data_IF_107376294812
#
_entry.id   IF_107376294812
#
_cell.length_a   1.000
_cell.length_b   1.000
_cell.length_c   1.000
_cell.angle_alpha   90.00
_cell.angle_beta   90.00
_cell.angle_gamma   90.00
#
_symmetry.space_group_name_H-M   'P 1'
#
loop_
_entity.id
_entity.type
_entity.pdbx_description
1 polymer ?
#
# COMPACT_ATOMS: atom_id res chain seq x y z
N UNK A 1 -4.48 -26.95 -58.43
CA UNK A 1 -4.58 -28.51 -59.19
C UNK A 1 -4.40 -29.15 -57.68
N UNK A 2 -5.36 -30.38 -57.82
CA UNK A 2 -5.51 -31.07 -56.80
C UNK A 2 -6.06 -30.86 -55.29
N UNK A 3 -7.00 -31.14 -55.50
CA UNK A 3 -8.03 -32.38 -54.71
C UNK A 3 -7.90 -33.42 -54.23
N UNK A 4 -8.83 -33.83 -53.60
CA UNK A 4 -9.43 -35.36 -52.75
C UNK A 4 -8.66 -35.78 -51.55
N UNK A 5 -9.68 -36.59 -51.14
CA UNK A 5 -10.89 -37.37 -50.65
C UNK A 5 -10.92 -37.42 -49.62
N UNK A 6 -11.83 -37.49 -49.06
CA UNK A 6 -13.09 -38.00 -48.00
C UNK A 6 -12.38 -39.21 -47.14
N UNK A 7 -12.86 -40.00 -45.98
CA UNK A 7 -13.74 -40.89 -45.46
C UNK A 7 -14.38 -40.89 -44.59
N UNK A 8 -15.69 -41.18 -44.66
CA UNK A 8 -16.40 -41.38 -43.09
C UNK A 8 -16.48 -42.60 -42.93
N UNK A 9 -16.74 -42.77 -41.64
CA UNK A 9 -17.44 -44.02 -41.13
C UNK A 9 -18.13 -44.52 -39.74
N UNK A 10 -19.28 -44.53 -40.33
CA UNK A 10 -20.45 -44.56 -39.02
C UNK A 10 -20.35 -45.75 -38.17
N UNK A 11 -20.54 -45.79 -37.00
CA UNK A 11 -20.43 -46.78 -35.84
C UNK A 11 -20.96 -46.33 -34.64
N UNK A 12 -22.75 -46.95 -34.99
CA UNK A 12 -23.69 -47.11 -33.78
C UNK A 12 -23.56 -48.24 -33.04
N UNK A 13 -23.26 -48.40 -32.04
CA UNK A 13 -23.53 -48.99 -31.04
C UNK A 13 -24.47 -48.79 -29.75
N UNK A 14 -25.55 -49.43 -29.86
CA UNK A 14 -26.69 -48.99 -28.85
C UNK A 14 -26.41 -50.35 -27.82
N UNK A 15 -26.35 -49.86 -26.90
CA UNK A 15 -26.31 -50.74 -25.16
C UNK A 15 -27.14 -50.03 -24.08
N UNK A 16 -28.00 -50.85 -24.09
CA UNK A 16 -28.85 -51.30 -22.14
C UNK A 16 -28.15 -50.38 -20.93
N UNK A 17 -28.89 -49.93 -20.64
CA UNK A 17 -29.09 -49.30 -19.19
C UNK A 17 -30.00 -50.53 -18.35
N UNK A 18 -29.13 -50.57 -17.27
CA UNK A 18 -30.17 -51.66 -16.69
C UNK A 18 -29.93 -50.44 -15.22
N UNK A 19 -31.30 -50.43 -14.30
CA UNK A 19 -31.88 -49.70 -13.35
C UNK A 19 -30.69 -50.05 -12.07
N UNK A 20 -30.23 -49.05 -11.66
CA UNK A 20 -29.32 -49.12 -10.11
C UNK A 20 -30.23 -48.48 -8.71
N UNK A 21 -30.31 -49.76 -8.10
CA UNK A 21 -30.95 -49.78 -6.87
C UNK A 21 -30.44 -48.70 -5.83
N UNK A 22 -31.45 -47.96 -5.31
CA UNK A 22 -30.71 -47.16 -4.12
C UNK A 22 -30.21 -47.43 -2.79
N UNK A 23 -28.87 -47.55 -2.91
CA UNK A 23 -28.10 -47.92 -1.55
C UNK A 23 -28.64 -46.03 -0.53
N UNK A 24 -28.40 -46.98 0.71
CA UNK A 24 -28.97 -46.14 1.85
C UNK A 24 -28.12 -44.83 2.12
N UNK A 25 -27.90 -43.69 1.76
CA UNK A 25 -27.08 -42.79 1.99
C UNK A 25 -26.72 -42.66 3.66
N UNK A 26 -25.33 -43.52 3.81
CA UNK A 26 -24.67 -42.97 5.27
C UNK A 26 -24.65 -41.83 5.02
N UNK A 27 -25.22 -40.89 6.23
CA UNK A 27 -24.66 -40.27 6.87
C UNK A 27 -23.09 -39.87 6.80
N UNK A 28 -22.21 -39.06 6.51
CA UNK A 28 -21.11 -38.85 6.56
C UNK A 28 -20.80 -37.71 7.99
N UNK A 29 -20.34 -38.32 8.77
CA UNK A 29 -19.29 -37.85 9.80
C UNK A 29 -19.35 -36.17 9.50
N UNK A 30 -20.35 -35.18 10.32
CA UNK A 30 -20.26 -34.24 10.13
C UNK A 30 -18.55 -33.61 10.97
N UNK A 31 -17.93 -33.24 9.76
CA UNK A 31 -16.39 -33.06 10.61
C UNK A 31 -16.95 -31.51 11.57
N UNK A 32 -15.82 -31.57 12.60
CA UNK A 32 -16.16 -30.50 13.74
C UNK A 32 -15.95 -29.36 13.05
N UNK A 33 -16.80 -28.19 12.86
CA UNK A 33 -16.37 -26.83 12.24
C UNK A 33 -14.79 -26.70 12.99
N UNK A 34 -14.11 -26.12 12.18
CA UNK A 34 -12.42 -25.63 12.78
C UNK A 34 -13.16 -24.25 12.89
N UNK A 35 -13.09 -24.05 14.48
CA UNK A 35 -12.92 -22.58 14.73
C UNK A 35 -12.39 -21.40 13.57
N UNK A 36 -12.90 -20.45 12.60
CA UNK A 36 -12.02 -19.74 11.91
C UNK A 36 -11.58 -18.74 13.05
N UNK A 37 -10.28 -19.28 12.81
CA UNK A 37 -9.13 -18.20 13.62
C UNK A 37 -9.33 -17.06 12.91
N UNK A 38 -9.71 -16.03 14.02
CA UNK A 38 -9.88 -14.97 13.46
C UNK A 38 -8.46 -14.06 13.15
N UNK A 39 -8.59 -13.83 11.83
CA UNK A 39 -7.32 -13.16 11.50
C UNK A 39 -7.25 -11.88 12.04
N UNK A 40 -6.55 -12.07 13.25
CA UNK A 40 -5.77 -11.08 14.13
C UNK A 40 -4.96 -10.09 13.42
N UNK A 41 -5.50 -9.13 12.17
CA UNK A 41 -4.96 -8.05 11.47
C UNK A 41 -5.34 -6.80 12.89
N UNK A 42 -4.43 -6.02 12.61
CA UNK A 42 -4.38 -4.80 13.56
C UNK A 42 -5.68 -4.27 13.79
N UNK A 43 -6.19 -3.59 15.01
CA UNK A 43 -7.25 -3.17 15.76
C UNK A 43 -7.49 -1.42 15.09
N UNK A 44 -8.39 -0.89 14.48
CA UNK A 44 -8.20 0.21 13.90
C UNK A 44 -8.64 0.78 15.15
N UNK A 45 -8.65 0.73 16.16
CA UNK A 45 -8.66 1.80 17.24
C UNK A 45 -7.35 1.59 18.08
N UNK A 46 -6.71 0.98 18.16
CA UNK A 46 -5.04 0.56 18.41
C UNK A 46 -3.84 0.90 17.92
N UNK A 47 -4.20 0.99 16.29
CA UNK A 47 -2.68 1.36 15.38
C UNK A 47 -3.04 2.10 15.62
N UNK A 48 -1.89 2.72 15.03
CA UNK A 48 -1.44 4.14 14.17
C UNK A 48 -0.84 3.37 13.10
N UNK A 49 -0.66 4.44 12.11
CA UNK A 49 -0.07 4.31 10.79
C UNK A 49 0.94 5.44 10.84
N UNK A 50 2.17 4.70 10.84
CA UNK A 50 3.26 5.09 11.19
C UNK A 50 4.41 5.32 9.62
N UNK A 51 4.90 6.71 9.18
CA UNK A 51 5.88 6.94 7.98
C UNK A 51 7.19 6.33 8.29
N UNK A 52 7.37 5.21 6.80
CA UNK A 52 8.79 4.91 7.12
C UNK A 52 9.51 4.84 5.82
N UNK A 53 10.67 4.62 5.39
CA UNK A 53 11.37 5.29 4.21
C UNK A 53 11.29 4.39 3.74
N UNK A 54 10.75 2.53 4.01
CA UNK A 54 11.04 1.67 3.24
C UNK A 54 9.35 1.43 3.29
N UNK A 55 8.03 2.00 3.56
CA UNK A 55 7.06 2.11 3.23
C UNK A 55 6.10 2.42 4.45
N UNK A 56 4.98 1.89 4.83
CA UNK A 56 4.33 2.20 6.02
C UNK A 56 4.49 1.30 7.19
N UNK A 57 4.45 1.49 8.45
CA UNK A 57 4.56 0.93 9.50
C UNK A 57 3.07 0.70 10.43
N UNK A 58 2.40 -0.03 10.56
CA UNK A 58 1.33 0.06 11.88
C UNK A 58 1.59 -0.21 12.76
N UNK A 59 1.57 0.50 14.01
CA UNK A 59 2.21 0.30 15.60
C UNK A 59 0.95 0.09 16.13
N UNK A 60 0.85 -1.13 16.88
CA UNK A 60 -0.06 -0.90 17.67
C UNK A 60 0.09 -0.24 19.45
N UNK A 61 -0.81 0.88 19.53
CA UNK A 61 -0.47 1.29 20.66
C UNK A 61 -0.18 0.75 22.16
N UNK A 62 -1.06 -0.02 22.41
CA UNK A 62 -1.44 -0.86 23.55
C UNK A 62 0.45 -1.84 23.77
N UNK A 63 0.35 -2.89 22.92
CA UNK A 63 1.35 -3.81 22.88
C UNK A 63 2.94 -3.29 22.06
N UNK A 64 3.10 -2.22 21.62
CA UNK A 64 4.33 -1.63 20.74
C UNK A 64 4.57 -2.54 19.82
N UNK A 65 3.79 -3.70 19.38
CA UNK A 65 3.88 -4.84 18.09
C UNK A 65 3.86 -3.83 16.97
N UNK A 66 4.67 -3.97 15.80
CA UNK A 66 4.18 -3.23 14.25
C UNK A 66 4.46 -4.34 13.43
N UNK A 67 4.08 -3.64 12.12
CA UNK A 67 4.02 -4.51 10.92
C UNK A 67 4.57 -3.35 10.06
N UNK A 68 5.05 -3.97 9.04
CA UNK A 68 5.85 -3.17 7.93
C UNK A 68 4.81 -3.37 6.91
N UNK A 69 4.27 -2.58 5.96
CA UNK A 69 4.35 -2.82 4.50
C UNK A 69 5.39 -2.23 3.86
N UNK A 70 5.88 -3.20 3.21
CA UNK A 70 7.24 -2.48 2.47
C UNK A 70 6.87 -2.05 0.75
N UNK A 71 7.73 -0.93 0.28
CA UNK A 71 7.93 -0.94 -1.17
C UNK A 71 7.67 -2.02 -1.75
N UNK A 72 6.86 -2.31 -3.08
CA UNK A 72 7.10 -3.61 -3.83
C UNK A 72 5.72 -4.79 -3.04
N UNK A 73 5.37 -4.14 -2.06
CA UNK A 73 3.69 -4.81 -1.88
C UNK A 73 3.20 -4.82 -3.11
N UNK A 74 2.38 -5.78 -2.67
CA UNK A 74 1.00 -5.22 -3.27
C UNK A 74 -0.07 -4.41 -3.45
N UNK A 75 -0.82 -3.71 -4.86
CA UNK A 75 -1.70 -3.15 -4.50
C UNK A 75 -3.16 -3.32 -3.39
N UNK A 76 -3.52 -4.47 -4.00
CA UNK A 76 -4.49 -4.82 -2.99
C UNK A 76 -4.35 -5.12 -1.29
N UNK A 77 -3.19 -5.67 -1.40
CA UNK A 77 -2.45 -5.56 -0.15
C UNK A 77 -2.24 -5.11 0.84
N UNK A 78 -1.91 -3.33 0.00
CA UNK A 78 -1.58 -2.27 0.30
C UNK A 78 -2.80 -1.63 1.12
N UNK A 79 -3.14 -1.24 0.08
CA UNK A 79 -5.06 -0.61 0.06
C UNK A 79 -6.18 -1.20 1.40
N UNK A 80 -5.91 -2.57 1.34
CA UNK A 80 -6.57 -3.74 2.31
C UNK A 80 -6.04 -3.61 3.91
N UNK A 81 -4.52 -3.32 3.83
CA UNK A 81 -4.48 -3.01 5.07
C UNK A 81 -4.34 -1.19 5.89
N UNK A 82 -4.34 -0.32 4.91
CA UNK A 82 -4.71 0.83 4.88
C UNK A 82 -6.24 0.91 5.55
N UNK A 83 -6.99 0.67 4.71
CA UNK A 83 -8.73 0.66 4.97
C UNK A 83 -9.23 -0.05 6.30
N UNK A 84 -8.25 -0.76 6.37
CA UNK A 84 -8.68 -1.54 8.62
C UNK A 84 -8.69 -0.27 9.36
N UNK A 85 -7.22 0.45 8.99
CA UNK A 85 -7.10 1.28 10.18
C UNK A 85 -7.97 3.32 9.85
N UNK A 86 -7.62 3.15 8.61
CA UNK A 86 -8.25 5.07 8.05
C UNK A 86 -9.27 4.79 7.00
N UNK A 87 -9.84 3.61 6.63
CA UNK A 87 -11.17 3.66 6.34
C UNK A 87 -11.33 3.40 4.66
N UNK A 88 -11.82 3.99 3.83
CA UNK A 88 -12.11 3.76 2.78
C UNK A 88 -11.05 4.82 1.76
N UNK A 89 -10.46 4.24 0.78
CA UNK A 89 -9.54 5.66 -0.23
C UNK A 89 -10.96 6.69 -0.50
N UNK A 90 -10.36 7.70 -0.54
CA UNK A 90 -11.14 9.15 -1.09
C UNK A 90 -11.18 9.29 -2.53
N UNK A 91 -10.05 8.96 -3.09
CA UNK A 91 -9.96 8.91 -4.59
C UNK A 91 -8.77 8.43 -5.00
N UNK A 92 -9.07 7.88 -6.53
CA UNK A 92 -7.91 7.04 -7.31
C UNK A 92 -7.63 7.29 -8.26
N UNK A 93 -6.68 7.80 -8.57
CA UNK A 93 -6.38 8.64 -10.38
C UNK A 93 -5.08 7.61 -11.12
N UNK A 94 -4.45 8.20 -11.81
CA UNK A 94 -3.47 7.77 -12.40
C UNK A 94 -2.82 9.04 -13.56
N UNK A 95 -1.99 9.04 -13.55
CA UNK A 95 -1.01 9.81 -14.54
C UNK A 95 0.48 9.36 -14.94
N UNK A 96 0.34 9.48 -15.91
CA UNK A 96 1.04 8.64 -17.26
C UNK A 96 2.16 9.48 -17.62
N UNK A 97 2.37 11.21 -17.05
CA UNK A 97 3.62 11.58 -17.29
C UNK A 97 4.51 11.96 -15.81
N UNK A 98 4.33 11.02 -15.30
CA UNK A 98 5.18 11.59 -13.96
C UNK A 98 6.29 10.96 -14.67
N UNK A 99 7.40 11.52 -14.23
CA UNK A 99 8.91 11.58 -14.35
C UNK A 99 9.59 9.92 -14.19
N UNK A 100 8.96 9.10 -13.31
CA UNK A 100 9.29 7.95 -13.17
C UNK A 100 8.00 6.93 -13.93
N UNK A 101 7.88 7.59 -15.08
CA UNK A 101 6.89 6.80 -15.93
C UNK A 101 5.16 6.96 -15.15
N UNK A 102 4.25 5.66 -15.71
CA UNK A 102 3.14 5.83 -15.40
C UNK A 102 2.78 5.33 -14.56
N UNK A 103 2.17 6.07 -13.22
CA UNK A 103 1.75 5.66 -11.74
C UNK A 103 0.15 5.76 -11.71
N UNK A 104 -0.52 4.86 -10.66
CA UNK A 104 -1.79 4.86 -9.93
C UNK A 104 -1.39 5.41 -8.58
N UNK A 105 -2.77 6.20 -8.56
CA UNK A 105 -2.39 7.05 -6.75
C UNK A 105 -3.73 6.56 -6.26
N UNK A 106 -3.78 6.22 -5.03
CA UNK A 106 -4.54 6.38 -4.00
C UNK A 106 -4.38 6.96 -2.77
N UNK A 107 -5.52 7.78 -2.98
CA UNK A 107 -5.21 9.16 -1.62
C UNK A 107 -6.22 8.74 -0.35
N UNK A 108 -5.64 8.49 0.44
CA UNK A 108 -6.27 8.32 2.13
C UNK A 108 -5.83 9.81 2.89
N UNK A 109 -7.50 10.83 3.30
CA UNK A 109 -7.03 11.80 3.60
C UNK A 109 -6.08 12.95 2.94
N UNK A 110 -4.54 13.16 3.69
CA UNK A 110 -3.99 13.76 3.50
C UNK A 110 -2.53 13.01 2.90
N UNK A 111 -2.79 11.54 2.84
CA UNK A 111 -1.82 10.90 2.29
C UNK A 111 -1.96 9.56 1.01
N UNK A 112 -0.97 10.12 -0.25
CA UNK A 112 -1.20 9.56 -1.44
C UNK A 112 -0.61 8.51 -1.79
N UNK A 113 -0.63 7.28 -1.86
CA UNK A 113 0.08 6.04 -1.82
C UNK A 113 0.01 5.90 -3.48
N UNK A 114 1.30 5.80 -3.85
CA UNK A 114 1.67 5.65 -5.37
C UNK A 114 2.27 4.26 -5.79
N UNK A 115 1.71 3.88 -6.82
CA UNK A 115 1.76 2.45 -7.35
C UNK A 115 2.43 2.32 -8.54
N UNK A 116 2.93 1.74 -8.94
CA UNK A 116 3.30 1.08 -10.24
C UNK A 116 3.38 -0.63 -10.82
N UNK A 117 2.92 -0.93 -12.18
CA UNK A 117 3.03 -2.07 -12.12
C UNK A 117 1.82 -3.12 -10.87
N UNK A 118 0.97 -2.29 -10.20
CA UNK A 118 -0.07 -3.15 -9.06
C UNK A 118 1.12 -3.04 -8.00
N UNK A 119 2.12 -2.80 -8.25
CA UNK A 119 3.20 -2.46 -6.32
C UNK A 119 2.92 -1.04 -5.59
N UNK A 120 3.08 -1.01 -4.79
CA UNK A 120 3.19 -0.05 -4.02
C UNK A 120 4.80 0.42 -3.87
N UNK A 121 5.01 1.72 -4.43
CA UNK A 121 6.14 2.00 -4.88
C UNK A 121 6.55 3.36 -3.96
N UNK A 122 5.77 4.05 -3.44
CA UNK A 122 5.77 5.35 -2.56
C UNK A 122 4.74 5.89 -1.99
N UNK A 123 4.79 7.01 -1.19
CA UNK A 123 3.94 7.96 -0.40
C UNK A 123 4.09 9.28 -0.18
N UNK A 124 3.22 9.55 -0.46
CA UNK A 124 3.04 10.94 -0.47
C UNK A 124 2.51 11.81 0.75
N UNK A 125 2.75 12.64 1.77
CA UNK A 125 1.69 13.35 2.64
C UNK A 125 1.73 14.99 2.36
N UNK A 126 1.33 15.50 2.33
CA UNK A 126 0.60 16.66 1.86
C UNK A 126 -0.07 17.43 3.08
N UNK A 127 0.52 18.70 3.14
CA UNK A 127 -0.30 19.88 4.22
C UNK A 127 -1.47 20.03 4.13
N UNK A 128 -2.46 19.18 4.12
CA UNK A 128 -3.81 19.05 3.65
C UNK A 128 -4.51 18.25 5.19
N UNK A 129 -5.69 18.55 5.49
CA UNK A 129 -6.65 18.48 5.95
C UNK A 129 -6.64 16.51 6.70
N UNK A 130 -6.28 16.29 7.63
CA UNK A 130 -5.65 14.98 8.55
C UNK A 130 -4.30 14.51 7.96
N UNK A 131 -3.69 15.61 7.75
CA UNK A 131 -2.26 15.50 7.89
C UNK A 131 -1.46 15.03 9.22
N UNK A 132 -2.21 15.80 9.98
CA UNK A 132 -1.54 15.43 11.60
C UNK A 132 -1.82 14.11 12.18
N UNK A 133 -2.25 13.30 11.44
CA UNK A 133 -2.58 11.73 11.98
C UNK A 133 -1.46 11.33 11.86
N UNK A 134 -0.52 11.12 10.74
CA UNK A 134 0.70 10.58 10.23
C UNK A 134 1.72 11.54 10.82
N UNK A 135 2.57 10.24 11.84
CA UNK A 135 4.05 11.04 11.69
C UNK A 135 5.53 10.19 11.21
N UNK A 136 6.59 9.88 11.19
CA UNK A 136 7.38 9.06 11.63
C UNK A 136 7.55 8.17 13.36
N UNK A 137 7.97 7.38 13.08
CA UNK A 137 8.29 6.41 14.28
C UNK A 137 9.48 7.79 15.49
N UNK A 138 9.86 8.58 14.99
CA UNK A 138 10.49 10.18 15.76
C UNK A 138 9.25 11.11 15.60
N UNK A 139 8.28 10.99 15.62
CA UNK A 139 7.15 12.18 15.89
C UNK A 139 7.45 13.31 15.05
N UNK A 140 8.05 13.11 13.61
CA UNK A 140 8.23 14.21 12.84
C UNK A 140 7.22 14.18 11.76
N UNK A 141 6.23 14.80 11.65
CA UNK A 141 5.42 15.07 10.65
C UNK A 141 5.28 16.65 10.25
N UNK A 142 3.63 16.60 9.24
CA UNK A 142 3.22 18.02 8.40
C UNK A 142 3.49 18.65 9.78
N UNK A 143 4.21 20.12 10.18
CA UNK A 143 3.67 21.45 11.15
C UNK A 143 5.08 21.30 11.86
N UNK A 144 5.81 20.17 11.89
CA UNK A 144 7.02 20.49 12.71
C UNK A 144 7.93 21.26 11.92
N UNK A 145 8.07 22.34 12.74
CA UNK A 145 9.31 23.28 12.54
C UNK A 145 10.51 22.13 12.55
N UNK A 146 11.70 23.23 12.04
CA UNK A 146 13.37 22.84 11.15
C UNK A 146 13.39 22.65 12.52
N UNK A 147 13.82 23.50 13.37
CA UNK A 147 14.14 23.88 14.68
C UNK A 147 14.19 22.36 15.99
N UNK A 148 12.39 22.17 15.30
CA UNK A 148 12.43 20.95 16.06
C UNK A 148 12.40 19.42 15.31
N UNK A 149 12.60 19.30 14.25
CA UNK A 149 12.57 18.51 13.83
C UNK A 149 14.46 17.79 14.11
N UNK A 150 15.00 18.93 13.93
CA UNK A 150 16.68 18.71 14.07
C UNK A 150 16.78 18.19 15.44
N UNK A 151 16.28 18.56 16.30
CA UNK A 151 16.46 17.55 18.04
C UNK A 151 15.99 16.28 18.15
N UNK A 152 15.22 15.94 17.13
CA UNK A 152 14.60 14.91 16.95
C UNK A 152 15.81 13.92 16.09
N UNK A 153 16.49 14.72 14.84
CA UNK A 153 16.38 13.41 14.02
C UNK A 153 17.61 14.17 13.01
N UNK A 154 18.30 13.64 12.54
CA UNK A 154 19.71 14.36 11.16
C UNK A 154 19.10 14.65 10.07
N UNK A 155 19.03 15.91 10.12
CA UNK A 155 19.06 16.56 8.56
C UNK A 155 19.58 17.10 7.33
N UNK A 156 19.05 16.52 6.12
CA UNK A 156 20.34 16.99 5.31
C UNK A 156 19.52 17.94 4.35
N UNK A 157 19.54 19.16 4.27
CA UNK A 157 19.29 19.59 3.64
C UNK A 157 20.05 19.88 1.62
N UNK A 158 18.95 19.75 1.02
CA UNK A 158 18.95 19.28 -0.52
C UNK A 158 19.18 21.20 -0.81
N UNK A 159 20.63 21.27 -1.02
CA UNK A 159 20.84 22.77 -1.68
C UNK A 159 20.63 23.10 -3.07
N UNK A 160 20.60 22.19 -3.95
CA UNK A 160 20.58 22.16 -5.60
C UNK A 160 18.65 21.83 -5.91
N UNK A 161 17.87 21.31 -4.84
CA UNK A 161 16.39 20.90 -5.36
C UNK A 161 15.53 22.20 -5.96
N UNK A 162 15.17 21.53 -6.94
CA UNK A 162 14.56 22.44 -8.06
C UNK A 162 12.91 22.35 -7.23
N UNK A 163 12.62 21.72 -6.20
CA UNK A 163 11.60 20.93 -5.59
C UNK A 163 11.38 22.57 -4.21
N UNK A 164 12.43 23.48 -4.28
CA UNK A 164 12.38 24.26 -2.88
C UNK A 164 12.97 23.77 -2.03
N UNK A 165 12.42 24.21 -0.27
CA UNK A 165 13.44 23.55 0.50
C UNK A 165 13.39 22.37 1.08
N UNK A 166 13.53 21.25 0.15
CA UNK A 166 13.68 20.13 0.49
C UNK A 166 14.87 20.07 1.26
N UNK A 167 14.34 18.35 1.93
CA UNK A 167 15.55 17.78 2.93
C UNK A 167 15.34 16.48 2.85
N UNK A 168 16.03 15.85 3.65
CA UNK A 168 16.42 14.59 3.82
C UNK A 168 16.40 13.51 5.02
N UNK A 169 15.84 12.44 5.34
CA UNK A 169 16.19 12.44 6.67
C UNK A 169 15.92 10.72 6.76
N UNK A 170 17.11 9.91 7.57
CA UNK A 170 17.21 8.35 6.99
C UNK A 170 18.65 8.40 6.10
N UNK A 171 19.06 7.20 5.90
CA UNK A 171 19.98 6.96 5.03
C UNK A 171 19.63 5.52 4.12
N UNK A 172 20.23 5.67 3.06
CA UNK A 172 20.09 4.33 2.65
C UNK A 172 18.92 4.37 1.43
N UNK A 173 18.10 3.03 1.55
CA UNK A 173 16.81 2.90 0.97
C UNK A 173 15.80 3.06 2.43
N UNK A 174 16.06 3.68 3.64
CA UNK A 174 15.00 4.54 4.70
C UNK A 174 14.93 5.99 4.55
N UNK A 175 15.56 6.26 3.77
CA UNK A 175 15.10 7.54 3.61
C UNK A 175 14.07 8.37 3.14
N UNK A 176 13.61 9.24 4.06
CA UNK A 176 12.25 10.10 3.90
C UNK A 176 12.57 11.50 3.72
N UNK A 177 12.22 11.60 2.26
CA UNK A 177 12.26 13.52 1.73
C UNK A 177 11.46 14.50 2.64
N UNK A 178 11.12 15.64 2.77
CA UNK A 178 10.43 16.24 2.68
C UNK A 178 10.44 18.10 2.23
N UNK A 179 9.71 18.89 2.41
CA UNK A 179 9.67 20.00 2.06
C UNK A 179 9.45 20.64 3.17
N UNK A 180 10.30 21.98 3.28
CA UNK A 180 9.98 23.12 4.41
C UNK A 180 9.21 24.35 3.82
N UNK A 181 8.03 24.73 3.94
CA UNK A 181 7.36 25.46 3.53
C UNK A 181 7.96 27.27 3.19
N UNK A 182 9.19 27.52 4.05
CA UNK A 182 9.90 28.55 4.14
C UNK A 182 11.50 28.37 4.21
N UNK A 183 12.51 28.97 4.22
CA UNK A 183 13.80 29.24 4.81
C UNK A 183 13.88 29.08 6.10
N UNK A 184 15.30 28.89 7.44
CA UNK A 184 15.32 29.03 8.78
C UNK A 184 13.95 28.38 9.36
N UNK A 185 14.82 28.20 10.72
CA UNK A 185 14.83 27.52 11.94
C UNK A 185 13.07 27.30 12.31
N UNK A 186 12.76 28.04 11.97
CA UNK A 186 10.95 28.48 12.57
C UNK A 186 9.85 27.90 11.32
N UNK A 187 10.58 27.65 10.17
CA UNK A 187 9.64 27.20 8.86
C UNK A 187 9.81 25.46 9.29
N UNK A 188 8.38 25.19 8.75
CA UNK A 188 7.25 23.87 9.25
C UNK A 188 7.53 23.53 7.89
N UNK A 189 7.44 21.59 8.46
CA UNK A 189 7.23 20.64 7.23
C UNK A 189 5.62 20.80 6.53
N UNK A 190 6.12 20.99 5.22
CA UNK A 190 4.86 21.27 4.29
C UNK A 190 4.48 20.12 3.45
N UNK A 191 5.39 19.27 3.27
CA UNK A 191 5.42 17.62 2.74
C UNK A 191 6.17 16.83 3.19
N UNK A 192 6.21 15.90 3.21
CA UNK A 192 6.84 14.36 3.41
C UNK A 192 6.55 13.13 2.19
N UNK A 193 7.96 12.34 2.08
CA UNK A 193 7.69 11.41 0.54
C UNK A 193 8.51 10.42 1.25
N UNK A 194 8.19 9.47 0.78
CA UNK A 194 8.95 8.26 0.55
C UNK A 194 8.66 7.36 -0.59
N UNK A 195 10.02 6.65 -1.14
CA UNK A 195 10.13 5.55 -2.22
C UNK A 195 10.06 6.72 -3.82
N UNK A 196 9.26 5.97 -4.62
CA UNK A 196 9.09 6.73 -5.86
C UNK A 196 7.79 7.78 -5.86
N UNK A 197 8.18 8.73 -6.38
CA UNK A 197 6.80 9.53 -5.96
C UNK A 197 6.85 10.67 -7.74
N UNK A 198 5.83 11.05 -7.83
CA UNK A 198 5.45 12.22 -9.47
C UNK A 198 6.01 12.96 -9.28
N UNK A 199 7.25 13.50 -8.89
CA UNK A 199 8.23 14.90 -8.99
C UNK A 199 8.82 14.59 -10.55
N UNK A 200 8.60 15.97 -11.07
CA UNK A 200 9.47 15.72 -12.05
C UNK A 200 10.90 17.02 -11.80
N UNK A 201 11.64 16.54 -12.13
CA UNK A 201 13.07 17.45 -11.25
C UNK A 201 14.19 17.88 -12.97
#
# INVERSE_FOLDING_TARGET
MRKLTTLAMIGLLAACKPAAEKAPVDADPVAPAVPEAKADGPDAATTAVVLDGEGLRFVDKESGKSYLIKFGSTGPQTDNALKRIVGNADDRSTNEECGAGSMEFTRYDAMTLNFQDGKFVGWFLGNEPGASTYSTMSGIGIGTTRAKAKESVSIVDMEDSTLGEEFSIGTGDKVIGGMFAAPGDAAKIDALFAGTNCFFR
#
